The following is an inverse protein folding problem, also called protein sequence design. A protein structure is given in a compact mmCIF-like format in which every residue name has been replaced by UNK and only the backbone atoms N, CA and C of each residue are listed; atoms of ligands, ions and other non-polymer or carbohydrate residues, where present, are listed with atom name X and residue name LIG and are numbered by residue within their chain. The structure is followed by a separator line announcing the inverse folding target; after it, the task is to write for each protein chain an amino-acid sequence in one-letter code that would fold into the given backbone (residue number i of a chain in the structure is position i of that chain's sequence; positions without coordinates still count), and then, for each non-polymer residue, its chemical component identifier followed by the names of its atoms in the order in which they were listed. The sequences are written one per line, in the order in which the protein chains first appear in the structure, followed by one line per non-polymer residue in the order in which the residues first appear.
data_IF_017167985163
#
_entry.id   IF_017167985163
#
_cell.length_a   1.000
_cell.length_b   1.000
_cell.length_c   1.000
_cell.angle_alpha   90.00
_cell.angle_beta   90.00
_cell.angle_gamma   90.00
#
_symmetry.space_group_name_H-M   'P 1'
#
loop_
_entity.id
_entity.type
_entity.pdbx_description
1 polymer ?
#
# COMPACT_ATOMS: atom_id res chain seq x y z
N UNK A 1 -28.13 2.30 3.40
CA UNK A 1 -28.29 1.96 1.98
C UNK A 1 -27.61 1.02 1.65
N UNK A 2 -27.76 -0.14 0.43
CA UNK A 2 -27.67 -1.10 -0.14
C UNK A 2 -27.40 -0.65 -1.49
N UNK A 3 -26.65 -1.08 -2.21
CA UNK A 3 -25.98 -1.67 -3.35
C UNK A 3 -25.15 -0.39 -3.94
N UNK A 4 -24.96 -0.22 -4.76
CA UNK A 4 -24.18 1.32 -4.97
C UNK A 4 -24.31 2.43 -4.63
N UNK A 5 -23.07 3.32 -4.63
CA UNK A 5 -23.81 4.98 -4.41
C UNK A 5 -22.83 5.41 -4.03
N UNK A 6 -22.58 6.53 -3.62
CA UNK A 6 -21.28 7.48 -3.38
C UNK A 6 -21.87 8.40 -2.03
N UNK A 7 -20.97 8.09 -1.32
CA UNK A 7 -20.94 8.95 0.02
C UNK A 7 -19.62 10.38 0.10
N UNK A 8 -20.29 11.40 0.06
CA UNK A 8 -19.57 12.70 0.79
C UNK A 8 -19.14 13.15 1.79
N UNK A 9 -17.54 12.98 2.27
CA UNK A 9 -17.70 13.32 4.04
C UNK A 9 -17.45 14.86 3.94
N UNK A 10 -18.19 15.46 5.02
CA UNK A 10 -18.01 16.84 5.19
C UNK A 10 -16.87 16.83 6.31
N UNK A 11 -16.51 18.33 6.21
CA UNK A 11 -15.07 18.28 6.87
C UNK A 11 -15.43 18.46 8.63
N UNK A 12 -14.32 18.02 8.95
CA UNK A 12 -13.08 18.05 8.85
C UNK A 12 -12.47 16.90 8.64
N UNK A 13 -13.17 16.12 7.94
CA UNK A 13 -12.74 14.52 7.83
C UNK A 13 -11.83 14.80 6.71
N UNK A 14 -10.57 14.12 7.06
CA UNK A 14 -9.58 13.52 5.82
C UNK A 14 -10.04 12.77 4.58
N UNK A 15 -11.00 12.06 4.55
CA UNK A 15 -11.78 11.59 3.95
C UNK A 15 -12.81 12.22 2.67
N UNK A 16 -12.27 12.23 1.50
CA UNK A 16 -13.41 13.52 1.09
C UNK A 16 -14.61 12.20 0.69
N UNK A 17 -14.62 11.35 -0.64
CA UNK A 17 -15.64 10.44 -0.15
C UNK A 17 -15.45 9.21 -0.67
N UNK A 18 -16.58 8.22 -1.07
CA UNK A 18 -16.98 6.90 -0.85
C UNK A 18 -17.09 6.38 -2.14
N UNK A 19 -16.68 5.86 -3.01
CA UNK A 19 -17.94 5.50 -4.63
C UNK A 19 -17.84 3.54 -4.84
N UNK A 20 -18.62 3.29 -3.77
CA UNK A 20 -18.96 1.60 -4.14
C UNK A 20 -20.25 0.79 -3.19
N UNK A 21 -20.09 -0.26 -2.71
CA UNK A 21 -21.10 -0.71 -2.74
C UNK A 21 -20.99 -0.26 -1.08
N UNK A 22 -22.16 -0.62 -0.71
CA UNK A 22 -23.03 -0.61 0.50
C UNK A 22 -23.96 -1.65 1.06
N UNK A 23 -23.55 -2.15 2.22
CA UNK A 23 -24.30 -3.17 2.75
C UNK A 23 -24.97 -2.58 4.41
N UNK A 24 -25.94 -2.75 4.71
CA UNK A 24 -26.85 -2.27 5.97
C UNK A 24 -26.41 -0.69 6.30
N UNK A 25 -26.22 0.15 5.39
CA UNK A 25 -25.64 1.54 5.42
C UNK A 25 -23.73 1.47 6.02
N UNK A 26 -23.27 0.59 5.96
CA UNK A 26 -21.89 0.37 5.56
C UNK A 26 -21.20 0.24 4.19
N UNK A 27 -20.21 1.03 4.44
CA UNK A 27 -19.27 0.72 3.27
C UNK A 27 -18.70 -0.94 3.44
N UNK A 28 -19.25 -1.41 2.13
CA UNK A 28 -19.20 -2.98 1.93
C UNK A 28 -18.77 -3.63 0.59
N UNK A 29 -17.91 -4.61 0.21
CA UNK A 29 -17.34 -5.06 -0.86
C UNK A 29 -16.29 -4.24 -1.58
N UNK A 30 -16.85 -4.07 -2.86
CA UNK A 30 -15.94 -3.48 -3.63
C UNK A 30 -16.03 -1.67 -3.50
N UNK A 31 -15.31 -1.20 -3.68
CA UNK A 31 -15.20 0.87 -3.74
C UNK A 31 -13.89 1.28 -3.96
N UNK A 32 -14.17 2.64 -3.90
CA UNK A 32 -12.63 3.27 -4.09
C UNK A 32 -12.87 4.22 -3.00
N UNK A 33 -12.49 5.08 -2.29
CA UNK A 33 -12.36 5.87 -1.33
C UNK A 33 -11.30 6.68 -1.66
N UNK A 34 -11.97 8.33 -1.81
CA UNK A 34 -10.77 9.21 -2.42
C UNK A 34 -10.73 9.96 -0.65
N UNK A 35 -9.10 10.38 -0.99
CA UNK A 35 -8.88 11.35 0.79
C UNK A 35 -8.60 12.62 0.07
N UNK A 36 -8.81 13.78 1.02
CA UNK A 36 -8.55 14.56 0.87
C UNK A 36 -6.90 15.13 0.35
N UNK A 37 -6.29 14.53 0.87
CA UNK A 37 -4.76 14.57 -0.19
C UNK A 37 -4.46 14.26 -1.64
N UNK A 38 -5.75 13.54 -1.87
CA UNK A 38 -5.45 13.11 -3.08
C UNK A 38 -5.74 11.40 -3.07
N UNK A 39 -4.97 11.03 -1.89
CA UNK A 39 -4.43 9.57 -1.99
C UNK A 39 -5.90 8.79 -2.59
N UNK A 40 -5.87 7.94 -3.24
CA UNK A 40 -6.95 7.04 -3.42
C UNK A 40 -6.85 5.50 -3.35
N UNK A 41 -7.70 4.69 -2.41
CA UNK A 41 -8.27 3.36 -2.01
C UNK A 41 -8.71 2.84 -2.98
N UNK A 42 -8.42 1.53 -3.74
CA UNK A 42 -9.53 0.59 -4.45
C UNK A 42 -9.40 -0.98 -3.74
N UNK A 43 -10.42 -1.00 -3.67
CA UNK A 43 -10.35 -2.58 -3.04
C UNK A 43 -11.64 -2.89 -1.82
N UNK A 44 -11.40 -3.83 -1.35
CA UNK A 44 -12.97 -4.05 -0.67
C UNK A 44 -12.88 -3.88 0.41
N UNK A 45 -14.07 -3.31 0.99
CA UNK A 45 -14.48 -2.78 2.48
C UNK A 45 -15.37 -3.81 3.27
N UNK A 46 -15.24 -3.94 4.17
CA UNK A 46 -16.15 -4.57 5.60
C UNK A 46 -16.44 -3.85 6.85
N UNK A 47 -17.62 -3.62 6.62
CA UNK A 47 -18.32 -2.53 7.84
C UNK A 47 -17.38 -1.06 8.06
N UNK A 48 -17.24 -0.91 6.79
CA UNK A 48 -16.42 0.50 6.94
C UNK A 48 -15.01 0.95 6.77
N UNK A 49 -14.24 -0.19 6.97
CA UNK A 49 -12.95 -0.37 7.06
C UNK A 49 -12.77 -1.27 5.92
N UNK A 50 -10.93 -0.30 5.40
CA UNK A 50 -10.74 -0.73 4.09
C UNK A 50 -10.06 -2.18 4.87
N UNK A 51 -10.12 -3.37 3.97
CA UNK A 51 -10.18 -5.01 4.04
C UNK A 51 -9.75 -5.72 2.65
N UNK A 52 -8.76 -5.99 2.28
CA UNK A 52 -9.02 -6.22 1.33
C UNK A 52 -7.27 -6.91 1.05
N UNK A 53 -7.74 -8.08 0.03
CA UNK A 53 -6.07 -9.10 0.24
C UNK A 53 -5.28 -8.62 -1.30
N UNK A 54 -6.30 -7.48 -1.86
CA UNK A 54 -5.25 -7.23 -3.23
C UNK A 54 -5.67 -5.47 -3.35
N UNK A 55 -5.98 -4.82 -2.33
CA UNK A 55 -5.35 -3.33 -2.22
C UNK A 55 -4.78 -2.92 -3.30
N UNK A 56 -5.24 -1.22 -3.99
CA UNK A 56 -4.23 -0.56 -4.73
C UNK A 56 -4.72 0.82 -4.40
N UNK A 57 -3.47 1.07 -3.35
CA UNK A 57 -3.64 2.48 -3.06
C UNK A 57 -2.39 3.58 -3.60
N UNK A 58 -3.21 4.64 -4.25
CA UNK A 58 -2.44 5.52 -4.29
C UNK A 58 -2.42 6.73 -4.15
N UNK A 59 -1.20 7.12 -3.40
CA UNK A 59 -0.87 8.00 -2.39
C UNK A 59 -0.68 9.36 -3.10
N UNK A 60 -1.09 10.62 -2.37
CA UNK A 60 -0.79 12.15 -3.13
C UNK A 60 0.35 12.24 -3.32
N UNK A 61 0.97 11.74 -2.69
CA UNK A 61 2.78 12.21 -3.11
C UNK A 61 2.99 11.19 -4.27
N UNK A 62 2.05 10.83 -4.88
CA UNK A 62 3.33 9.54 -6.08
C UNK A 62 3.57 8.27 -5.29
N UNK A 63 3.33 8.00 -4.06
CA UNK A 63 3.66 6.72 -4.14
C UNK A 63 2.59 5.77 -4.14
N UNK A 64 2.21 4.05 -4.62
CA UNK A 64 1.87 3.71 -4.80
C UNK A 64 2.15 1.80 -4.06
N UNK A 65 1.17 1.71 -3.82
CA UNK A 65 1.18 0.20 -2.76
C UNK A 65 0.03 -0.71 -3.50
N UNK A 66 0.41 -2.61 -3.56
CA UNK A 66 -0.23 -2.76 -3.91
C UNK A 66 0.07 -4.22 -3.42
N UNK A 67 -1.15 -4.88 -3.02
CA UNK A 67 -1.40 -5.75 -1.80
C UNK A 67 -2.16 -6.01 -0.84
N UNK A 68 -2.29 -6.53 0.40
CA UNK A 68 -3.15 -6.86 1.41
C UNK A 68 -3.23 -5.80 2.03
N UNK A 69 -4.38 -5.00 2.44
CA UNK A 69 -5.05 -3.87 4.02
C UNK A 69 -5.84 -4.93 4.97
N UNK A 70 -6.04 -4.70 5.77
CA UNK A 70 -6.88 -5.19 6.89
C UNK A 70 -7.05 -3.82 7.69
N UNK A 71 -8.10 -3.79 8.50
CA UNK A 71 -8.66 -3.00 9.03
C UNK A 71 -7.63 -1.79 9.08
N UNK A 72 -7.62 -1.38 7.41
CA UNK A 72 -7.27 0.19 7.38
C UNK A 72 -5.85 0.27 7.24
N UNK A 73 -4.66 -0.76 7.39
CA UNK A 73 -3.49 -0.55 7.69
C UNK A 73 -2.85 -1.53 6.23
N UNK A 74 -1.85 -1.45 6.15
CA UNK A 74 -1.06 -2.21 5.28
C UNK A 74 -0.53 -3.68 5.78
N UNK A 75 -1.16 -5.08 5.33
CA UNK A 75 -0.88 -5.67 6.50
C UNK A 75 -1.30 -7.32 5.32
N UNK A 76 0.06 -7.66 4.82
CA UNK A 76 0.01 -8.87 4.45
C UNK A 76 0.86 -9.65 4.10
N UNK A 77 1.08 -10.85 5.02
CA UNK A 77 2.44 -11.46 4.74
C UNK A 77 2.40 -12.23 3.96
N UNK A 78 1.58 -12.74 2.76
CA UNK A 78 1.31 -13.48 1.41
C UNK A 78 1.09 -12.54 0.62
N UNK A 79 0.87 -13.01 -0.41
CA UNK A 79 0.62 -12.59 -1.68
C UNK A 79 1.84 -11.34 -2.22
N UNK A 80 0.75 -10.76 -3.12
CA UNK A 80 2.07 -9.24 -3.95
C UNK A 80 1.91 -8.08 -2.97
N UNK A 81 2.91 -7.89 -2.42
CA UNK A 81 3.07 -6.71 -1.39
C UNK A 81 4.17 -5.86 -2.23
N UNK A 82 4.17 -4.95 -2.68
CA UNK A 82 5.05 -4.12 -3.39
C UNK A 82 4.53 -2.52 -3.28
N UNK A 83 5.41 -1.93 -2.18
CA UNK A 83 5.26 -0.45 -2.24
C UNK A 83 6.07 0.27 -3.48
N UNK A 84 6.23 1.37 -3.96
CA UNK A 84 6.94 1.78 -4.85
C UNK A 84 6.73 3.03 -4.97
N UNK A 85 7.94 4.19 -4.57
CA UNK A 85 8.04 5.02 -3.71
C UNK A 85 8.03 6.23 -5.38
N UNK A 86 7.71 7.42 -5.09
CA UNK A 86 7.21 8.39 -6.06
C UNK A 86 8.45 8.72 -6.94
N UNK A 87 9.95 8.21 -5.90
CA UNK A 87 11.53 9.04 -6.89
C UNK A 87 11.86 7.21 -7.13
N UNK A 88 11.47 6.33 -7.65
CA UNK A 88 11.70 5.60 -8.16
C UNK A 88 11.89 4.11 -7.36
N UNK A 89 12.40 4.29 -5.87
CA UNK A 89 12.77 2.97 -4.95
C UNK A 89 11.20 1.76 -5.10
N UNK A 90 11.63 0.74 -4.79
CA UNK A 90 10.90 -0.56 -4.28
C UNK A 90 10.97 -1.19 -3.57
N UNK A 91 9.70 -1.42 -2.81
CA UNK A 91 9.71 -2.25 -1.41
C UNK A 91 9.19 -3.53 -1.71
N UNK A 92 9.47 -4.71 -2.09
CA UNK A 92 8.59 -5.66 -1.77
C UNK A 92 8.84 -6.95 -0.73
N UNK A 93 8.00 -6.64 0.26
CA UNK A 93 7.78 -7.67 1.01
C UNK A 93 7.16 -7.66 1.84
N UNK A 94 7.16 -7.50 3.26
CA UNK A 94 5.92 -8.40 4.26
C UNK A 94 5.76 -6.97 4.98
N UNK A 95 4.26 -6.39 5.18
CA UNK A 95 4.40 -5.39 5.90
C UNK A 95 3.13 -5.47 6.90
N UNK A 96 3.63 -4.75 8.25
CA UNK A 96 2.83 -5.10 9.71
C UNK A 96 2.35 -3.92 10.12
N UNK A 97 1.04 -4.04 10.28
CA UNK A 97 0.35 -2.64 10.76
C UNK A 97 1.05 -1.28 9.95
N UNK A 98 1.23 -1.21 8.93
CA UNK A 98 1.33 -0.11 7.66
C UNK A 98 3.13 -0.24 7.79
N UNK A 99 3.69 -1.24 8.62
CA UNK A 99 5.01 -0.83 8.56
C UNK A 99 5.96 -2.05 7.94
N UNK A 100 6.99 -1.76 6.99
CA UNK A 100 7.95 -2.71 6.46
C UNK A 100 8.25 -3.81 7.89
N UNK A 101 7.79 -4.96 7.27
CA UNK A 101 8.16 -5.92 9.12
C UNK A 101 8.42 -7.03 8.39
N UNK A 102 9.57 -7.96 8.56
CA UNK A 102 10.07 -9.47 8.12
C UNK A 102 10.69 -9.38 6.97
N UNK A 103 10.68 -10.24 6.33
CA UNK A 103 11.46 -10.56 5.00
C UNK A 103 10.57 -9.42 4.39
N UNK A 104 12.15 -8.75 3.00
CA UNK A 104 11.69 -8.05 2.09
C UNK A 104 12.91 -8.00 0.93
N UNK A 105 12.73 -6.80 0.39
CA UNK A 105 13.31 -6.38 -0.97
C UNK A 105 13.17 -5.01 -1.14
N UNK A 106 14.66 -3.74 -0.59
CA UNK A 106 14.16 -2.45 -1.34
C UNK A 106 15.56 -2.55 -2.63
N UNK A 107 14.80 -2.09 -3.38
CA UNK A 107 15.61 -1.34 -4.49
C UNK A 107 15.45 -0.25 -4.72
N UNK A 108 16.63 0.77 -4.60
CA UNK A 108 17.61 1.92 -4.17
C UNK A 108 17.74 2.45 -5.88
N UNK A 109 16.37 3.08 -6.67
CA UNK A 109 16.41 3.23 -7.94
C UNK A 109 18.63 4.20 -8.62
N UNK A 110 18.39 5.22 -7.33
CA UNK A 110 18.86 5.92 -7.49
C UNK A 110 20.63 5.46 -7.46
N UNK A 111 21.16 3.94 -6.66
CA UNK A 111 22.36 3.19 -6.75
C UNK A 111 22.35 2.48 -6.86
N UNK A 112 21.24 2.23 -7.71
CA UNK A 112 21.09 0.69 -8.49
C UNK A 112 21.28 -0.10 -7.93
N UNK A 113 21.09 -0.19 -6.37
CA UNK A 113 21.38 -1.11 -5.43
C UNK A 113 20.29 -1.89 -4.65
N UNK A 114 19.96 -3.18 -4.33
CA UNK A 114 18.91 -3.91 -3.57
C UNK A 114 19.19 -4.71 -2.49
N UNK A 115 18.86 -4.20 -1.04
CA UNK A 115 18.79 -4.93 0.18
C UNK A 115 17.68 -5.99 0.30
N UNK A 116 18.48 -7.23 0.28
CA UNK A 116 17.67 -8.01 0.92
C UNK A 116 17.86 -9.32 2.23
N UNK A 117 16.41 -8.54 3.00
CA UNK A 117 16.44 -8.92 3.93
C UNK A 117 15.49 -9.15 5.68
N UNK A 118 15.75 -8.49 6.33
CA UNK A 118 14.99 -8.37 7.36
C UNK A 118 14.48 -7.24 7.60
N UNK A 119 13.01 -6.54 8.07
CA UNK A 119 12.87 -5.69 8.14
C UNK A 119 12.05 -5.23 9.70
N UNK A 120 12.18 -4.10 10.36
CA UNK A 120 11.49 -4.33 11.72
C UNK A 120 10.80 -2.40 11.71
N UNK A 121 10.03 -2.27 11.94
CA UNK A 121 9.58 -0.91 12.39
C UNK A 121 10.12 0.04 11.26
N UNK A 122 9.73 -0.58 10.20
CA UNK A 122 10.24 0.08 8.64
C UNK A 122 12.03 0.80 8.57
N UNK A 123 12.81 -0.80 9.22
CA UNK A 123 14.04 -0.24 9.15
C UNK A 123 14.66 -1.18 8.81
N UNK A 124 15.93 -1.15 7.97
CA UNK A 124 16.53 -2.68 7.75
C UNK A 124 17.27 -3.02 9.05
N UNK A 125 17.16 -4.20 9.44
CA UNK A 125 17.74 -4.96 10.47
C UNK A 125 19.40 -5.50 10.41
N UNK A 126 20.16 -5.72 11.07
CA UNK A 126 22.05 -6.22 10.32
C UNK A 126 22.01 -7.08 9.96
N UNK A 127 21.05 -7.49 9.74
CA UNK A 127 20.76 -8.95 8.50
C UNK A 127 20.19 -8.88 7.24
N UNK A 128 20.70 -8.02 5.97
CA UNK A 128 20.87 -7.44 5.23
C UNK A 128 21.98 -7.82 4.19
N UNK A 129 21.24 -8.26 3.06
CA UNK A 129 22.29 -8.80 2.33
C UNK A 129 22.35 -7.65 1.14
N UNK A 130 23.38 -6.70 0.36
CA UNK A 130 23.09 -6.07 -0.67
C UNK A 130 24.01 -6.38 -1.80
N UNK A 131 23.11 -6.38 -3.06
CA UNK A 131 22.96 -6.21 -4.34
C UNK A 131 23.18 -5.24 -4.97
N UNK A 132 24.04 -5.14 -6.12
CA UNK A 132 24.24 -4.28 -6.70
C UNK A 132 23.41 -4.83 -8.47
N UNK A 133 22.21 -4.21 -8.92
CA UNK A 133 21.95 -4.56 -9.86
C UNK A 133 22.17 -3.35 -10.68
N UNK A 134 22.54 -2.46 -10.92
CA UNK A 134 23.58 -1.65 -11.79
C UNK A 134 22.52 -1.59 -12.68
N UNK A 135 23.21 -0.52 -13.64
CA UNK A 135 22.74 -0.18 -15.23
C UNK A 135 23.19 -1.72 -15.36
N UNK A 136 22.17 -2.46 -15.34
CA UNK A 136 22.41 -3.68 -15.50
C UNK A 136 22.43 -3.57 -16.98
N UNK A 137 22.40 -3.23 -17.92
CA UNK A 137 23.17 -3.78 -18.94
C UNK A 137 24.18 -3.12 -18.72
N UNK A 138 25.08 -3.30 -19.29
CA UNK A 138 25.92 -2.59 -19.70
C UNK A 138 26.88 -2.36 -18.85
N UNK A 139 26.90 -2.68 -18.12
CA UNK A 139 27.96 -2.21 -17.38
C UNK A 139 28.98 -3.07 -17.29
N UNK A 140 29.34 -3.24 -17.53
CA UNK A 140 30.59 -4.44 -17.57
C UNK A 140 30.77 -4.81 -18.46
#
# INVERSE_FOLDING_TARGET
MEGRGVYKFSSPSTVGYYLGEFKENAFHGLGRMVFRDGTQYFGSFTNNSMNSARAILKYGNGDTYKGGVSQNMKSDEKGERIYTYSHGDVYQGQFRADKKEGEGKLQIAAQHISYIGEFKDDRKTGKCKLYDFGPAFGRY
#
